data_IF_830844911627
#
_entry.id   IF_830844911627
#
_cell.length_a   1.000
_cell.length_b   1.000
_cell.length_c   1.000
_cell.angle_alpha   90.00
_cell.angle_beta   90.00
_cell.angle_gamma   90.00
#
_symmetry.space_group_name_H-M   'P 1'
#
loop_
_entity.id
_entity.type
_entity.pdbx_description
1 polymer ?
#
# COMPACT_ATOMS: atom_id res chain seq x y z
N UNK A 1 -34.91 29.45 17.23
CA UNK A 1 -33.83 31.01 17.16
C UNK A 1 -33.03 30.22 18.31
N UNK A 2 -32.17 29.57 18.68
CA UNK A 2 -30.59 29.57 17.75
C UNK A 2 -29.52 28.70 17.74
N UNK A 3 -29.92 28.19 16.50
CA UNK A 3 -29.58 27.04 16.13
C UNK A 3 -29.16 25.93 14.65
N UNK A 4 -29.54 27.38 14.19
CA UNK A 4 -29.37 27.61 12.17
C UNK A 4 -28.26 28.59 11.69
N UNK A 5 -27.47 29.39 12.85
CA UNK A 5 -26.85 30.52 12.88
C UNK A 5 -25.18 30.36 12.59
N UNK A 6 -24.66 29.24 13.33
CA UNK A 6 -23.51 28.61 13.37
C UNK A 6 -22.90 28.18 12.18
N UNK A 7 -23.18 27.63 11.11
CA UNK A 7 -23.05 26.42 9.94
C UNK A 7 -22.43 27.46 9.14
N UNK A 8 -23.48 29.16 9.02
CA UNK A 8 -22.76 29.73 7.82
C UNK A 8 -21.58 30.96 8.28
N UNK A 9 -21.09 30.85 9.28
CA UNK A 9 -19.73 31.58 9.69
C UNK A 9 -18.63 30.79 9.29
N UNK A 10 -18.22 29.53 9.28
CA UNK A 10 -17.27 29.02 8.85
C UNK A 10 -16.65 28.74 7.84
N UNK A 11 -17.67 29.30 7.06
CA UNK A 11 -17.55 29.09 5.17
C UNK A 11 -16.75 30.32 4.72
N UNK A 12 -16.92 31.50 5.20
CA UNK A 12 -16.91 32.74 4.82
C UNK A 12 -15.01 33.01 5.03
N UNK A 13 -14.64 32.26 5.67
CA UNK A 13 -13.15 32.57 5.84
C UNK A 13 -12.07 31.45 4.95
N UNK A 14 -12.81 30.60 4.32
CA UNK A 14 -11.75 29.92 3.30
C UNK A 14 -11.73 30.05 1.79
N UNK A 15 -12.54 31.16 1.51
CA UNK A 15 -13.25 31.48 0.08
C UNK A 15 -12.05 32.20 -0.43
N UNK A 16 -11.22 33.14 0.61
CA UNK A 16 -10.28 34.49 0.48
C UNK A 16 -8.78 34.05 0.15
N UNK A 17 -8.25 32.83 -0.16
CA UNK A 17 -6.95 32.05 -0.07
C UNK A 17 -6.95 31.05 -1.61
N UNK A 18 -8.09 31.20 -2.86
CA UNK A 18 -8.02 30.51 -3.72
C UNK A 18 -8.21 31.56 -5.12
N UNK A 19 -7.34 32.22 -5.12
CA UNK A 19 -6.92 33.08 -6.24
C UNK A 19 -5.60 32.81 -7.22
N UNK A 20 -6.05 32.00 -8.31
CA UNK A 20 -4.25 31.67 -9.03
C UNK A 20 -3.68 32.80 -9.93
N UNK A 21 -2.44 33.03 -9.16
CA UNK A 21 -1.21 33.69 -10.26
C UNK A 21 -0.90 32.83 -11.04
N UNK A 22 -0.99 33.32 -12.38
CA UNK A 22 0.07 32.88 -12.96
C UNK A 22 1.47 34.52 -13.36
N UNK A 23 2.27 33.71 -12.68
CA UNK A 23 3.75 34.77 -13.69
C UNK A 23 4.77 33.64 -12.46
N UNK A 24 5.96 33.32 -13.30
CA UNK A 24 7.41 33.26 -12.30
C UNK A 24 8.20 34.34 -11.41
N UNK A 25 9.05 33.42 -10.79
CA UNK A 25 10.34 34.12 -10.39
C UNK A 25 9.99 34.43 -8.83
N UNK A 26 11.50 33.73 -8.08
CA UNK A 26 12.61 33.98 -6.89
C UNK A 26 11.62 34.28 -5.64
N UNK A 27 11.84 33.19 -4.50
CA UNK A 27 12.27 33.37 -3.53
C UNK A 27 12.02 34.19 -2.20
N UNK A 28 11.42 33.85 -0.73
CA UNK A 28 11.49 34.41 0.35
C UNK A 28 10.20 34.72 0.75
N UNK A 29 9.75 35.13 2.38
CA UNK A 29 10.02 34.25 3.22
C UNK A 29 8.81 33.97 3.96
N UNK A 30 8.16 32.80 4.09
CA UNK A 30 7.04 32.38 5.20
C UNK A 30 6.99 31.56 6.24
N UNK A 31 8.20 31.16 6.65
CA UNK A 31 8.45 30.50 8.26
C UNK A 31 8.07 31.36 8.90
N UNK A 32 7.72 31.88 9.30
CA UNK A 32 7.23 32.33 10.76
C UNK A 32 6.23 33.40 11.15
N UNK A 33 4.87 32.88 10.77
CA UNK A 33 3.80 33.15 10.62
C UNK A 33 2.77 32.26 11.31
N UNK A 34 3.23 30.90 11.32
CA UNK A 34 2.56 29.74 12.02
C UNK A 34 2.80 29.17 13.27
N UNK A 35 3.89 29.92 13.87
CA UNK A 35 4.15 29.54 15.60
C UNK A 35 3.21 30.46 16.27
N UNK A 36 2.85 31.34 16.03
CA UNK A 36 2.35 32.78 16.37
C UNK A 36 0.58 32.21 16.79
N UNK A 37 -0.09 31.59 15.83
CA UNK A 37 -1.70 31.09 16.05
C UNK A 37 -1.71 30.19 16.83
N UNK A 38 -1.35 28.74 17.36
CA UNK A 38 -1.33 28.15 18.41
C UNK A 38 -1.30 28.48 19.51
N UNK A 39 -0.84 29.63 20.03
CA UNK A 39 -0.47 29.99 21.58
C UNK A 39 -2.40 30.87 22.10
N UNK A 40 -2.56 31.78 21.14
CA UNK A 40 -3.57 32.44 21.67
C UNK A 40 -5.11 31.70 21.79
N UNK A 41 -4.81 30.32 21.52
CA UNK A 41 -6.35 29.42 21.07
C UNK A 41 -6.34 28.80 22.25
N UNK A 42 -5.19 28.64 23.10
CA UNK A 42 -4.68 27.94 24.80
C UNK A 42 -5.25 28.68 25.43
N UNK A 43 -5.36 30.60 25.61
CA UNK A 43 -5.43 31.28 26.32
C UNK A 43 -6.63 31.59 26.66
N UNK A 44 -7.37 31.34 25.37
CA UNK A 44 -8.97 31.71 25.57
C UNK A 44 -10.33 30.62 25.82
N UNK A 45 -9.76 29.65 26.52
CA UNK A 45 -10.31 28.33 26.74
C UNK A 45 -10.92 28.36 28.32
N UNK A 46 -12.14 28.30 29.13
CA UNK A 46 -12.39 28.54 29.85
C UNK A 46 -12.17 27.57 30.79
N UNK A 47 -11.21 27.48 32.20
CA UNK A 47 -10.66 26.48 33.21
C UNK A 47 -11.07 25.58 33.75
N UNK A 48 -12.94 25.27 33.19
CA UNK A 48 -13.49 24.31 33.22
C UNK A 48 -13.29 23.16 32.07
N UNK A 49 -12.74 23.02 31.20
CA UNK A 49 -12.11 22.45 30.44
C UNK A 49 -11.37 21.81 30.26
N UNK A 50 -10.22 21.95 31.04
CA UNK A 50 -8.60 21.63 31.09
C UNK A 50 -8.36 20.30 31.58
N UNK A 51 -9.66 18.91 31.95
CA UNK A 51 -9.68 17.67 32.11
C UNK A 51 -10.51 16.71 31.98
N UNK A 52 -10.35 16.24 30.76
CA UNK A 52 -11.70 15.75 29.80
C UNK A 52 -11.20 15.44 28.72
N UNK A 53 -11.66 13.87 28.21
CA UNK A 53 -11.13 13.09 27.01
C UNK A 53 -11.27 13.58 25.88
N UNK A 54 -12.17 15.29 26.19
CA UNK A 54 -11.94 15.91 24.77
C UNK A 54 -10.67 16.29 24.29
N UNK A 55 -9.79 16.74 24.89
CA UNK A 55 -8.21 17.12 24.62
C UNK A 55 -7.57 16.14 24.47
N UNK A 56 -7.67 15.10 24.71
CA UNK A 56 -7.00 13.48 24.06
C UNK A 56 -7.15 13.51 22.65
N UNK A 57 -8.67 13.47 22.28
CA UNK A 57 -9.50 13.71 20.66
C UNK A 57 -8.72 14.51 20.51
N UNK A 58 -8.89 15.60 20.87
CA UNK A 58 -8.40 16.98 20.07
C UNK A 58 -6.68 17.17 19.41
N UNK A 59 -5.88 16.12 20.44
CA UNK A 59 -4.02 16.27 20.91
C UNK A 59 -4.44 15.04 19.48
N UNK A 60 -4.85 13.93 19.27
CA UNK A 60 -4.65 12.66 18.00
C UNK A 60 -4.83 13.42 17.14
N UNK A 61 -5.87 14.18 16.88
CA UNK A 61 -6.46 14.67 15.87
C UNK A 61 -5.27 15.86 15.01
N UNK A 62 -4.87 16.10 15.93
CA UNK A 62 -3.67 17.82 15.94
C UNK A 62 -2.42 16.94 15.43
N UNK A 63 -1.92 15.85 15.77
CA UNK A 63 -0.78 14.53 15.60
C UNK A 63 -0.57 14.77 14.01
N UNK A 64 -2.57 13.57 13.68
CA UNK A 64 -2.66 13.42 12.42
C UNK A 64 -2.66 14.27 11.35
N UNK A 65 -2.46 15.75 11.54
CA UNK A 65 -2.18 16.80 10.49
C UNK A 65 -0.66 17.02 10.09
N UNK A 66 -0.35 17.12 11.40
CA UNK A 66 1.43 17.11 11.42
C UNK A 66 2.50 16.04 10.47
N UNK A 67 1.74 14.42 10.98
CA UNK A 67 2.31 13.36 9.54
C UNK A 67 2.09 13.62 8.54
N UNK A 68 1.54 14.07 7.83
CA UNK A 68 0.74 14.55 6.37
C UNK A 68 1.85 16.09 5.93
N UNK A 69 1.77 16.80 6.69
CA UNK A 69 2.61 18.13 6.37
C UNK A 69 4.39 17.26 6.06
N UNK A 70 4.92 16.67 6.59
CA UNK A 70 6.36 16.28 6.53
C UNK A 70 6.56 15.22 5.51
N UNK A 71 5.50 14.99 4.51
CA UNK A 71 6.41 14.06 2.96
C UNK A 71 5.92 14.97 2.10
N UNK A 72 5.53 16.12 2.17
CA UNK A 72 5.32 17.00 1.02
C UNK A 72 6.37 18.08 0.93
N UNK A 73 7.97 17.67 1.60
CA UNK A 73 8.61 18.87 1.54
C UNK A 73 10.18 18.07 0.56
N UNK A 74 9.99 16.79 0.15
CA UNK A 74 10.82 16.44 -0.88
C UNK A 74 10.49 16.42 -2.23
N UNK A 75 9.71 16.54 -2.57
CA UNK A 75 9.15 16.97 -4.64
C UNK A 75 10.20 18.37 -4.60
N UNK A 76 11.19 18.21 -5.15
CA UNK A 76 11.92 19.06 -6.33
C UNK A 76 11.10 19.01 -7.27
N UNK A 77 11.22 19.78 -8.01
CA UNK A 77 10.60 19.83 -9.57
C UNK A 77 11.24 18.21 -9.96
N UNK A 78 10.12 17.92 -10.55
CA UNK A 78 9.97 16.21 -11.20
C UNK A 78 10.84 16.29 -12.58
N UNK A 79 12.16 16.19 -12.72
CA UNK A 79 13.59 15.90 -13.69
C UNK A 79 12.94 14.52 -13.89
N UNK A 80 12.12 14.46 -14.69
CA UNK A 80 11.09 13.11 -14.92
C UNK A 80 11.93 11.89 -15.80
N UNK A 81 12.75 11.64 -15.41
CA UNK A 81 13.86 10.66 -15.63
C UNK A 81 14.29 9.41 -14.62
N UNK A 82 13.39 8.95 -14.07
CA UNK A 82 13.37 7.54 -13.56
C UNK A 82 13.17 6.66 -14.23
N UNK A 83 13.81 5.89 -14.58
CA UNK A 83 13.86 4.68 -15.70
C UNK A 83 12.99 3.74 -14.71
N UNK A 84 11.94 3.32 -14.80
CA UNK A 84 11.02 2.85 -14.79
C UNK A 84 11.19 1.45 -15.76
N UNK A 85 11.41 0.38 -15.73
CA UNK A 85 12.07 -0.69 -16.01
C UNK A 85 10.76 -0.92 -16.64
N UNK A 86 10.54 -1.52 -17.89
CA UNK A 86 9.02 -2.17 -18.87
C UNK A 86 8.29 -2.27 -17.94
N UNK A 87 7.07 -1.77 -18.13
CA UNK A 87 5.73 -1.71 -17.19
C UNK A 87 5.02 -2.82 -18.59
N UNK A 88 5.48 -3.93 -18.48
CA UNK A 88 4.40 -4.56 -18.88
C UNK A 88 3.40 -4.40 -19.80
N UNK A 89 3.39 -4.43 -21.62
CA UNK A 89 1.84 -4.16 -21.80
C UNK A 89 0.64 -4.25 -21.69
N UNK A 90 -0.51 -4.19 -21.01
CA UNK A 90 -1.88 -4.24 -20.23
C UNK A 90 -2.29 -5.49 -21.15
N UNK A 91 -1.46 -5.66 -22.23
CA UNK A 91 -2.07 -6.74 -22.81
C UNK A 91 -1.49 -8.57 -22.88
N UNK A 92 -0.86 -8.84 -21.77
CA UNK A 92 -0.28 -10.06 -21.59
C UNK A 92 0.65 -10.07 -19.48
N UNK A 93 -0.58 -9.78 -19.05
CA UNK A 93 0.10 -10.00 -17.53
C UNK A 93 0.40 -11.87 -17.61
N UNK A 94 1.71 -11.92 -17.88
CA UNK A 94 1.99 -13.49 -17.70
C UNK A 94 3.18 -14.04 -17.01
N UNK A 95 3.16 -14.03 -15.74
CA UNK A 95 3.92 -14.89 -15.06
C UNK A 95 5.21 -15.59 -15.23
N UNK A 96 6.48 -15.30 -15.33
CA UNK A 96 7.62 -15.98 -15.57
C UNK A 96 7.35 -17.94 -16.07
N UNK A 97 7.61 -18.39 -17.37
CA UNK A 97 8.10 -19.49 -16.62
C UNK A 97 8.55 -20.62 -15.90
N UNK A 98 9.50 -20.10 -15.53
CA UNK A 98 10.29 -20.24 -14.38
C UNK A 98 9.78 -20.29 -12.95
N UNK A 99 9.13 -19.32 -12.69
CA UNK A 99 7.88 -19.18 -11.30
C UNK A 99 6.53 -20.09 -11.50
N UNK A 100 6.60 -20.41 -12.59
CA UNK A 100 4.97 -21.49 -13.17
C UNK A 100 5.13 -22.85 -12.20
N UNK A 101 4.13 -23.56 -11.90
CA UNK A 101 3.86 -24.86 -11.67
C UNK A 101 3.51 -25.23 -10.37
N UNK A 102 3.55 -26.33 -9.48
CA UNK A 102 3.14 -27.18 -8.53
C UNK A 102 3.95 -26.83 -7.50
N UNK A 103 3.47 -26.11 -5.91
CA UNK A 103 4.64 -26.00 -5.35
C UNK A 103 3.81 -26.61 -3.99
N UNK A 104 4.78 -27.31 -3.28
CA UNK A 104 4.07 -28.05 -1.95
C UNK A 104 5.40 -27.58 -0.79
N UNK A 105 4.62 -27.73 0.20
CA UNK A 105 5.56 -27.34 1.73
C UNK A 105 6.56 -28.25 1.78
N UNK A 106 6.75 -29.42 1.37
CA UNK A 106 8.06 -30.06 1.39
C UNK A 106 8.05 -31.01 0.40
N UNK A 107 9.09 -31.47 -0.26
CA UNK A 107 8.85 -32.90 -1.90
C UNK A 107 7.93 -33.42 -1.45
N UNK A 108 8.09 -34.09 0.02
CA UNK A 108 7.14 -35.31 0.18
C UNK A 108 5.23 -35.04 -0.19
N UNK A 109 4.83 -33.50 0.16
CA UNK A 109 3.60 -32.90 -0.04
C UNK A 109 3.13 -32.89 -1.33
N UNK A 110 3.82 -33.29 -2.61
CA UNK A 110 3.38 -33.10 -3.66
C UNK A 110 2.23 -33.77 -4.20
N UNK A 111 1.23 -33.87 -4.63
CA UNK A 111 0.10 -34.90 -4.99
C UNK A 111 -0.33 -35.14 -3.89
N UNK A 112 -0.41 -34.72 -2.42
CA UNK A 112 -1.53 -35.19 -1.65
C UNK A 112 -2.45 -34.11 -1.26
N UNK A 113 -3.52 -34.36 -0.68
CA UNK A 113 -4.70 -33.51 -0.61
C UNK A 113 -4.66 -33.11 0.62
N UNK A 114 -3.27 -33.19 1.41
CA UNK A 114 -3.16 -32.57 2.82
C UNK A 114 -2.22 -31.18 2.95
N UNK A 115 -1.58 -31.33 2.26
CA UNK A 115 -0.73 -30.01 2.12
C UNK A 115 -1.68 -28.66 2.30
N UNK A 116 -1.21 -28.01 3.23
CA UNK A 116 -2.31 -26.53 3.84
C UNK A 116 -1.05 -25.57 2.87
N UNK A 117 0.15 -25.83 2.22
CA UNK A 117 0.99 -25.07 1.78
C UNK A 117 0.90 -25.19 0.16
N UNK A 118 -0.10 -26.03 -0.39
CA UNK A 118 0.10 -26.30 -1.47
C UNK A 118 -0.29 -25.05 -2.22
N UNK A 119 0.62 -24.93 -3.54
CA UNK A 119 0.30 -23.25 -4.43
C UNK A 119 0.23 -23.84 -5.57
N UNK A 120 -0.74 -23.67 -6.40
CA UNK A 120 -0.47 -23.67 -7.92
C UNK A 120 -0.34 -22.35 -8.45
N UNK A 121 0.76 -21.26 -9.27
CA UNK A 121 1.26 -20.84 -10.29
C UNK A 121 0.99 -20.76 -11.32
N UNK A 122 0.37 -20.64 -12.30
CA UNK A 122 -0.24 -20.43 -13.60
C UNK A 122 0.31 -19.11 -14.03
N UNK A 123 -0.12 -18.77 -15.46
CA UNK A 123 0.27 -17.28 -16.35
C UNK A 123 -0.02 -16.03 -15.57
N UNK A 124 -1.35 -16.50 -15.29
CA UNK A 124 -2.61 -15.51 -15.18
C UNK A 124 -2.98 -15.80 -14.21
N UNK A 125 -2.82 -16.38 -13.53
CA UNK A 125 -3.76 -17.28 -12.25
C UNK A 125 -2.78 -18.08 -10.59
N UNK A 126 -3.19 -18.33 -9.72
CA UNK A 126 -2.72 -18.28 -8.61
C UNK A 126 -4.40 -19.32 -7.91
N UNK A 127 -3.65 -20.24 -7.37
CA UNK A 127 -4.29 -21.07 -6.67
C UNK A 127 -3.41 -21.37 -5.54
N UNK A 128 -3.79 -21.66 -4.50
CA UNK A 128 -3.79 -22.14 -2.97
C UNK A 128 -4.76 -23.07 -2.37
N UNK A 129 -4.31 -23.45 -0.84
CA UNK A 129 -5.16 -24.30 -0.76
C UNK A 129 -6.68 -23.85 -0.39
N UNK A 130 -7.16 -22.53 -0.01
CA UNK A 130 -8.19 -22.09 0.63
C UNK A 130 -8.80 -21.02 -0.27
N UNK A 131 -7.90 -20.71 -1.17
CA UNK A 131 -7.96 -19.71 -1.90
C UNK A 131 -7.73 -19.75 -3.77
N UNK A 132 -7.98 -18.62 -4.38
CA UNK A 132 -7.46 -18.74 -5.61
C UNK A 132 -8.16 -17.50 -6.40
N UNK A 133 -7.40 -17.30 -7.71
CA UNK A 133 -7.59 -15.89 -7.94
C UNK A 133 -6.99 -15.41 -9.20
N UNK A 134 -7.19 -14.54 -10.15
CA UNK A 134 -6.76 -13.94 -10.96
C UNK A 134 -5.36 -12.54 -11.04
N UNK A 135 -4.34 -13.28 -11.29
CA UNK A 135 -3.40 -12.03 -11.45
C UNK A 135 -3.60 -10.77 -12.01
N UNK A 136 -3.76 -9.85 -11.49
CA UNK A 136 -4.17 -8.27 -11.83
C UNK A 136 -2.89 -7.51 -12.09
N UNK A 137 -1.52 -7.89 -11.35
CA UNK A 137 -0.48 -7.07 -11.95
C UNK A 137 0.97 -8.16 -11.53
N UNK A 138 1.90 -7.57 -12.43
CA UNK A 138 3.33 -8.35 -12.19
C UNK A 138 4.11 -7.20 -12.06
N UNK A 139 4.69 -7.49 -11.26
CA UNK A 139 6.16 -6.96 -11.98
C UNK A 139 7.60 -7.44 -11.29
N UNK A 140 8.90 -7.34 -12.22
CA UNK A 140 9.63 -8.87 -11.97
C UNK A 140 10.89 -7.67 -11.72
N UNK A 141 11.19 -7.21 -10.48
CA UNK A 141 12.56 -6.46 -9.87
C UNK A 141 14.03 -7.53 -10.32
N UNK A 142 14.01 -8.77 -10.88
CA UNK A 142 14.89 -9.45 -10.80
C UNK A 142 14.42 -10.21 -11.32
N UNK A 143 15.93 -11.18 -12.24
CA UNK A 143 15.62 -12.84 -13.27
C UNK A 143 14.70 -13.68 -12.26
N UNK A 144 14.82 -13.88 -10.64
CA UNK A 144 14.60 -14.73 -9.55
C UNK A 144 13.68 -14.27 -8.63
N UNK A 145 13.16 -12.68 -9.05
CA UNK A 145 12.23 -12.29 -8.34
C UNK A 145 11.52 -11.79 -9.13
N UNK A 146 9.85 -12.49 -8.22
CA UNK A 146 8.42 -11.36 -9.17
C UNK A 146 7.51 -11.04 -7.87
N UNK A 147 6.67 -10.13 -8.29
CA UNK A 147 5.52 -9.35 -7.12
C UNK A 147 4.48 -9.60 -8.15
N UNK A 148 3.25 -10.21 -7.05
CA UNK A 148 2.15 -10.19 -7.95
C UNK A 148 1.26 -9.42 -7.28
N UNK A 149 -0.04 -9.31 -7.59
CA UNK A 149 -0.98 -8.71 -6.91
C UNK A 149 -2.09 -9.59 -7.83
N UNK A 150 -3.18 -10.22 -6.73
CA UNK A 150 -4.18 -11.03 -7.17
C UNK A 150 -5.04 -10.59 -6.14
N UNK A 151 -6.38 -11.21 -7.41
CA UNK A 151 -7.59 -11.21 -6.82
C UNK A 151 -8.65 -12.41 -6.50
N UNK A 152 -7.82 -12.55 -4.92
CA UNK A 152 -8.29 -13.90 -4.39
C UNK A 152 -9.82 -14.15 -3.99
N UNK A 153 -10.28 -15.02 -4.17
CA UNK A 153 -12.02 -15.36 -3.37
C UNK A 153 -11.53 -17.04 -2.64
N UNK A 154 -12.11 -17.00 -1.62
CA UNK A 154 -11.74 -17.56 -0.33
C UNK A 154 -12.95 -17.49 0.31
N UNK A 155 -13.41 -18.47 1.21
CA UNK A 155 -14.80 -18.48 2.24
C UNK A 155 -15.73 -17.77 2.05
N UNK A 156 -16.23 -17.02 0.78
CA UNK A 156 -17.14 -16.58 0.44
C UNK A 156 -17.13 -15.01 0.22
N UNK A 157 -15.89 -14.92 0.35
CA UNK A 157 -14.67 -13.30 0.27
C UNK A 157 -14.12 -12.97 -0.81
N UNK A 158 -13.97 -12.44 -0.93
CA UNK A 158 -12.55 -10.95 -1.98
C UNK A 158 -12.09 -10.28 -1.79
N UNK A 159 -10.66 -10.37 -1.95
CA UNK A 159 -9.66 -9.31 -1.31
C UNK A 159 -8.55 -9.35 -2.45
N UNK A 160 -7.78 -8.26 -2.33
CA UNK A 160 -6.23 -8.10 -3.13
C UNK A 160 -5.31 -8.68 -2.30
N UNK A 161 -4.72 -9.70 -2.59
CA UNK A 161 -3.24 -10.05 -2.05
C UNK A 161 -2.31 -9.43 -3.24
N UNK A 162 -0.73 -9.21 -1.88
CA UNK A 162 0.21 -8.95 -2.65
C UNK A 162 1.34 -10.09 -2.67
N UNK A 163 1.69 -10.58 -3.21
CA UNK A 163 2.82 -11.84 -3.15
C UNK A 163 4.25 -11.34 -4.11
N UNK A 164 5.64 -11.39 -2.78
CA UNK A 164 6.61 -11.47 -3.35
C UNK A 164 7.17 -12.81 -3.36
N UNK A 165 7.86 -12.80 -4.39
CA UNK A 165 7.99 -14.17 -4.93
C UNK A 165 9.66 -14.70 -5.09
N UNK A 166 10.24 -14.74 -4.33
CA UNK A 166 12.00 -15.43 -4.71
C UNK A 166 12.33 -17.19 -5.07
N UNK A 167 12.57 -17.03 -6.36
CA UNK A 167 13.10 -18.61 -6.57
C UNK A 167 14.56 -18.80 -6.71
N UNK A 168 15.14 -20.11 -6.16
CA UNK A 168 16.15 -20.54 -6.23
C UNK A 168 17.13 -20.22 -7.52
N UNK A 169 18.43 -20.54 -7.38
CA UNK A 169 19.09 -20.64 -9.05
C UNK A 169 18.66 -21.68 -9.31
N UNK A 170 19.13 -22.87 -8.64
CA UNK A 170 18.31 -24.50 -9.46
C UNK A 170 16.75 -24.14 -10.10
N UNK A 171 15.68 -23.68 -8.99
CA UNK A 171 14.80 -23.30 -9.43
C UNK A 171 13.57 -24.41 -8.84
N UNK A 172 14.15 -25.05 -7.63
CA UNK A 172 13.27 -25.95 -7.16
C UNK A 172 12.90 -25.71 -5.84
N UNK A 173 13.23 -24.47 -5.22
CA UNK A 173 12.52 -23.38 -3.95
C UNK A 173 12.34 -22.29 -4.06
N UNK A 174 10.66 -22.07 -4.03
CA UNK A 174 10.19 -20.68 -3.82
C UNK A 174 10.07 -20.17 -2.43
N UNK A 175 10.22 -18.97 -2.25
CA UNK A 175 10.19 -18.15 -1.22
C UNK A 175 9.46 -17.44 -1.41
N UNK A 176 8.24 -17.80 -0.47
CA UNK A 176 6.64 -16.66 -0.93
C UNK A 176 6.80 -16.04 0.47
N UNK A 177 6.75 -14.76 -0.05
CA UNK A 177 6.14 -13.26 1.31
C UNK A 177 5.10 -12.84 0.70
N UNK A 178 4.29 -12.44 1.87
CA UNK A 178 2.66 -12.15 1.58
C UNK A 178 1.37 -12.20 2.91
N UNK A 179 0.76 -11.68 2.69
CA UNK A 179 -0.57 -11.11 3.54
C UNK A 179 0.14 -10.50 4.71
N UNK A 180 0.70 -11.28 5.51
CA UNK A 180 1.85 -10.69 6.38
C UNK A 180 3.36 -10.38 5.83
N UNK A 181 4.05 -9.20 6.16
CA UNK A 181 5.85 -9.07 5.74
C UNK A 181 6.29 -10.09 6.55
N UNK A 182 5.93 -10.42 7.66
CA UNK A 182 6.78 -11.46 8.80
C UNK A 182 6.37 -12.83 8.66
N UNK A 183 5.31 -13.50 7.47
CA UNK A 183 5.50 -14.54 7.61
C UNK A 183 6.72 -15.02 6.16
N UNK A 184 7.03 -15.47 5.77
CA UNK A 184 8.26 -16.15 4.63
C UNK A 184 7.90 -17.25 4.61
N UNK A 185 7.27 -18.10 3.81
CA UNK A 185 7.16 -19.90 3.67
C UNK A 185 8.11 -20.12 2.47
N UNK A 186 8.42 -21.25 2.33
CA UNK A 186 9.90 -21.95 1.40
C UNK A 186 8.51 -23.43 0.71
N UNK A 187 8.22 -23.07 -0.03
CA UNK A 187 7.42 -24.17 -0.79
C UNK A 187 8.61 -24.97 -1.88
N UNK A 188 8.29 -25.89 -2.13
CA UNK A 188 9.77 -27.24 -2.95
C UNK A 188 8.92 -27.31 -4.24
N UNK A 189 9.40 -27.22 -5.46
CA UNK A 189 8.88 -27.89 -6.52
C UNK A 189 8.46 -29.08 -6.78
N UNK A 190 7.30 -29.87 -7.11
CA UNK A 190 6.87 -30.55 -7.44
C UNK A 190 7.35 -30.83 -8.93
N UNK A 191 7.47 -32.52 -9.01
CA UNK A 191 7.71 -33.13 -10.38
C UNK A 191 6.60 -33.13 -11.42
N UNK A 192 6.61 -32.58 -12.26
CA UNK A 192 5.47 -32.31 -13.71
C UNK A 192 5.27 -33.46 -13.41
N UNK A 193 2.98 -33.98 -13.27
CA UNK A 193 2.90 -35.27 -13.52
C UNK A 193 3.10 -35.80 -14.91
N UNK A 194 3.39 -36.83 -15.00
CA UNK A 194 3.92 -37.50 -16.63
C UNK A 194 3.02 -37.50 -17.23
N UNK A 195 2.61 -36.29 -18.48
CA UNK A 195 1.66 -36.39 -18.87
C UNK A 195 1.07 -37.62 -19.87
#
# INVERSE_FOLDING_TARGET
>A
MVQRALILGFAATYLLVLQPWHSGSAMSPFGVYAAAASAVVLALLPPRWRLGPVLAVMLILMVSVNVTANIIGAMGPADDRRDFGDVSDPGQIAVPERFRGHWAGHAGACGSGTDDLAMHLGADRISLWESEGEIRALASPGANQINIVAELTGEGESWMATFRFSLSEDGSTLITEGLDADQRVARYRCAEDPT
#
